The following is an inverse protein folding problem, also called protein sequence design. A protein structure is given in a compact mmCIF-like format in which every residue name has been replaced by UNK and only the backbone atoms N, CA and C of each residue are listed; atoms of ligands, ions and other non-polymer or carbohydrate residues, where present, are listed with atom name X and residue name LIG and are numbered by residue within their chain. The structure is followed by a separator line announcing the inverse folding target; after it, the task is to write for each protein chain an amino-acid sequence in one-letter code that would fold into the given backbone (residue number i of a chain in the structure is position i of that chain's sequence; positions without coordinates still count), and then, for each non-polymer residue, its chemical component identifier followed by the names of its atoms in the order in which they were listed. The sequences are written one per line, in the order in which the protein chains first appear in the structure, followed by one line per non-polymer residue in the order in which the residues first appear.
data_IF_023751198388
#
_entry.id   IF_023751198388
#
_cell.length_a   1.000
_cell.length_b   1.000
_cell.length_c   1.000
_cell.angle_alpha   90.00
_cell.angle_beta   90.00
_cell.angle_gamma   90.00
#
_symmetry.space_group_name_H-M   'P 1'
#
loop_
_entity.id
_entity.type
_entity.pdbx_description
1 polymer ?
#
# COMPACT_ATOMS: atom_id res chain seq x y z
N UNK A 1 -8.98 2.85 -34.66
CA UNK A 1 -9.15 1.12 -34.53
C UNK A 1 -9.61 0.31 -33.32
N UNK A 2 -9.64 1.08 -32.42
CA UNK A 2 -10.28 0.52 -31.31
C UNK A 2 -11.74 0.85 -30.83
N UNK A 3 -12.02 1.83 -31.62
CA UNK A 3 -13.28 3.31 -31.03
C UNK A 3 -13.50 3.51 -29.60
N UNK A 4 -12.32 3.71 -28.92
CA UNK A 4 -11.99 4.60 -28.09
C UNK A 4 -12.22 5.89 -28.35
N UNK A 5 -12.90 6.39 -27.17
CA UNK A 5 -13.60 7.70 -27.83
C UNK A 5 -13.32 8.71 -25.96
N UNK A 6 -12.64 8.23 -25.27
CA UNK A 6 -12.79 8.72 -23.87
C UNK A 6 -10.95 8.40 -23.46
N UNK A 7 -10.22 9.16 -23.04
CA UNK A 7 -8.98 8.59 -22.47
C UNK A 7 -8.93 9.53 -20.70
N UNK A 8 -8.98 8.99 -19.75
CA UNK A 8 -8.83 9.42 -18.78
C UNK A 8 -7.39 9.06 -17.62
N UNK A 9 -6.99 9.58 -17.64
CA UNK A 9 -5.58 9.98 -16.73
C UNK A 9 -5.24 10.69 -15.52
N UNK A 10 -4.25 10.28 -14.81
CA UNK A 10 -3.41 12.22 -13.85
C UNK A 10 -3.28 13.10 -14.43
N UNK A 11 -3.52 14.06 -13.78
CA UNK A 11 -3.41 15.91 -14.06
C UNK A 11 -2.34 15.99 -14.63
N UNK A 12 -1.03 15.28 -14.59
CA UNK A 12 -0.26 15.19 -15.44
C UNK A 12 0.05 15.04 -16.98
N UNK A 13 -0.70 14.40 -16.77
CA UNK A 13 -1.07 13.95 -18.39
C UNK A 13 -2.17 14.50 -19.47
N UNK A 14 -2.58 16.14 -18.89
CA UNK A 14 -3.11 16.93 -19.67
C UNK A 14 -3.02 17.43 -21.07
N UNK A 15 -1.48 17.48 -20.96
CA UNK A 15 -1.38 18.17 -22.43
C UNK A 15 -0.89 17.09 -22.97
N UNK A 16 -0.95 15.41 -23.25
CA UNK A 16 -0.81 14.23 -23.83
C UNK A 16 -2.10 14.14 -24.19
N UNK A 17 -2.97 14.37 -23.41
CA UNK A 17 -4.18 13.97 -23.71
C UNK A 17 -5.44 14.91 -24.66
N UNK A 18 -5.10 16.62 -24.42
CA UNK A 18 -5.18 17.58 -25.40
C UNK A 18 -5.21 17.46 -26.71
N UNK A 19 -3.37 17.27 -27.19
CA UNK A 19 -2.64 16.55 -27.96
C UNK A 19 -2.83 15.60 -28.84
N UNK A 20 -3.51 14.60 -28.40
CA UNK A 20 -4.26 13.34 -28.80
C UNK A 20 -5.46 13.67 -29.56
N UNK A 21 -6.54 14.44 -28.58
CA UNK A 21 -7.74 14.94 -28.85
C UNK A 21 -7.53 16.08 -30.46
N UNK A 22 -7.41 16.77 -30.41
CA UNK A 22 -6.53 17.61 -31.57
C UNK A 22 -6.20 17.04 -32.60
N UNK A 23 -5.14 15.79 -32.68
CA UNK A 23 -4.73 15.20 -33.16
C UNK A 23 -6.09 13.85 -34.58
N UNK A 24 -6.98 13.48 -33.55
CA UNK A 24 -8.11 12.54 -33.85
C UNK A 24 -8.69 13.76 -34.71
N UNK A 25 -9.50 14.77 -34.26
CA UNK A 25 -10.11 15.86 -34.91
C UNK A 25 -9.30 16.34 -36.18
N UNK A 26 -8.28 16.22 -36.32
CA UNK A 26 -7.90 17.14 -37.57
C UNK A 26 -7.29 15.82 -38.86
N UNK A 27 -7.18 14.30 -38.08
CA UNK A 27 -7.09 13.80 -39.21
C UNK A 27 -8.00 12.81 -39.47
N UNK A 28 -8.88 12.74 -38.73
CA UNK A 28 -10.40 12.03 -38.86
C UNK A 28 -11.55 12.63 -39.10
N UNK A 29 -11.73 14.16 -38.28
CA UNK A 29 -12.88 14.76 -38.26
C UNK A 29 -14.18 14.41 -37.24
N UNK A 30 -13.51 12.71 -36.09
CA UNK A 30 -14.30 12.77 -35.12
C UNK A 30 -13.72 13.27 -33.39
N UNK A 31 -14.54 13.19 -33.07
CA UNK A 31 -14.71 13.86 -31.75
C UNK A 31 -14.13 12.44 -30.88
N UNK A 32 -13.45 13.12 -29.85
CA UNK A 32 -12.69 12.35 -28.58
C UNK A 32 -12.58 13.30 -27.16
N UNK A 33 -12.36 12.36 -26.19
CA UNK A 33 -13.04 13.51 -24.93
C UNK A 33 -11.85 12.70 -24.16
N UNK A 34 -11.75 13.38 -23.42
CA UNK A 34 -10.61 13.51 -22.18
C UNK A 34 -11.07 14.07 -20.59
N UNK A 35 -10.38 13.54 -19.61
CA UNK A 35 -10.82 14.27 -18.43
C UNK A 35 -9.50 14.00 -17.53
N UNK A 36 -9.09 14.34 -16.68
CA UNK A 36 -7.96 14.63 -15.69
C UNK A 36 -8.53 14.07 -13.95
N UNK A 37 -7.18 13.64 -13.53
CA UNK A 37 -7.84 13.58 -12.22
C UNK A 37 -6.65 14.15 -11.32
N UNK A 38 -6.93 14.38 -10.33
CA UNK A 38 -5.70 14.86 -9.41
C UNK A 38 -4.86 13.65 -8.96
N UNK A 39 -3.36 14.17 -9.05
CA UNK A 39 -2.34 12.97 -8.40
C UNK A 39 -2.60 12.42 -7.24
N UNK A 40 -2.34 11.01 -6.83
CA UNK A 40 -2.33 10.70 -5.28
C UNK A 40 -1.18 10.99 -5.60
N UNK A 41 -0.70 11.65 -4.24
CA UNK A 41 0.87 11.71 -3.15
C UNK A 41 1.00 11.47 -2.27
N UNK A 42 2.13 11.03 -1.63
CA UNK A 42 2.61 11.36 -0.45
C UNK A 42 2.52 12.19 0.80
N UNK A 43 3.05 12.53 1.64
CA UNK A 43 3.15 13.82 2.55
C UNK A 43 3.95 14.45 2.17
N UNK A 44 5.08 13.90 0.72
CA UNK A 44 5.92 15.11 0.76
C UNK A 44 5.83 15.86 -0.21
N UNK A 45 4.42 15.42 -0.88
CA UNK A 45 3.95 15.72 -1.97
C UNK A 45 4.57 14.70 -3.61
N UNK A 46 5.42 13.95 -3.52
CA UNK A 46 5.68 12.83 -4.16
C UNK A 46 4.54 11.87 -4.54
N UNK A 47 4.82 11.61 -5.66
CA UNK A 47 3.59 10.74 -6.65
C UNK A 47 3.89 9.88 -5.70
N UNK A 48 2.47 9.02 -5.18
CA UNK A 48 2.22 7.45 -4.26
C UNK A 48 3.04 6.16 -5.13
N UNK A 49 3.58 5.62 -4.63
CA UNK A 49 4.24 4.49 -5.14
C UNK A 49 5.61 4.40 -5.71
N UNK A 50 6.06 5.70 -6.31
CA UNK A 50 7.51 6.04 -6.98
C UNK A 50 8.86 6.40 -5.78
N UNK A 51 8.59 6.21 -4.32
CA UNK A 51 9.43 6.42 -3.82
C UNK A 51 11.01 5.72 -3.98
N UNK A 52 12.24 6.32 -4.45
CA UNK A 52 13.28 5.39 -4.69
C UNK A 52 13.78 4.73 -3.78
N UNK A 53 13.79 3.27 -3.93
CA UNK A 53 13.70 2.06 -3.15
C UNK A 53 12.70 1.63 -2.73
N UNK A 54 11.79 1.40 -2.45
CA UNK A 54 10.58 1.50 -2.25
C UNK A 54 9.56 1.31 -2.55
N UNK A 55 9.21 0.94 -3.80
CA UNK A 55 7.98 0.86 -5.18
C UNK A 55 7.31 -0.48 -4.35
N UNK A 56 5.60 -0.10 -3.88
CA UNK A 56 5.37 -1.05 -3.31
C UNK A 56 4.08 -2.00 -4.71
N UNK A 57 4.91 -3.38 -4.16
CA UNK A 57 4.39 -4.32 -5.86
C UNK A 57 3.00 -4.68 -5.27
N UNK A 58 2.37 -5.02 -6.31
CA UNK A 58 0.77 -5.72 -6.46
C UNK A 58 1.45 -7.06 -6.18
N UNK A 59 2.23 -7.60 -6.92
CA UNK A 59 3.09 -9.09 -6.36
C UNK A 59 3.66 -9.64 -5.21
N UNK A 60 2.85 -10.65 -4.60
CA UNK A 60 3.42 -10.90 -3.56
C UNK A 60 4.62 -11.28 -2.75
N UNK A 61 5.45 -11.91 -4.02
CA UNK A 61 6.56 -12.45 -3.71
C UNK A 61 7.84 -11.07 -4.25
N UNK A 62 7.38 -9.88 -4.40
CA UNK A 62 7.83 -8.58 -4.55
C UNK A 62 7.94 -7.50 -3.21
N UNK A 63 6.72 -7.57 -2.41
CA UNK A 63 6.05 -6.91 -1.54
C UNK A 63 5.29 -7.93 -0.64
N UNK A 64 5.80 -8.89 0.23
CA UNK A 64 4.85 -9.66 1.25
C UNK A 64 3.80 -8.94 1.72
N UNK A 65 2.75 -9.83 1.82
CA UNK A 65 1.35 -8.87 2.53
C UNK A 65 1.27 -8.49 4.04
N UNK A 66 2.62 -8.66 4.68
CA UNK A 66 3.09 -7.99 5.90
C UNK A 66 3.84 -6.93 5.21
N UNK A 67 4.59 -7.04 4.47
CA UNK A 67 5.33 -5.52 4.12
C UNK A 67 4.07 -4.71 3.53
N UNK A 68 3.20 -4.70 2.92
CA UNK A 68 2.00 -4.32 2.44
C UNK A 68 0.99 -3.34 3.74
N UNK A 69 0.93 -4.47 4.63
CA UNK A 69 0.04 -3.98 5.98
C UNK A 69 0.94 -2.98 6.53
N UNK A 70 2.03 -3.39 6.90
CA UNK A 70 3.12 -1.98 7.80
C UNK A 70 3.19 -1.08 6.74
N UNK A 71 2.90 -0.97 5.55
CA UNK A 71 3.39 0.39 5.05
C UNK A 71 1.76 1.26 5.10
N UNK A 72 0.33 0.33 4.57
CA UNK A 72 -0.56 0.87 4.99
C UNK A 72 -1.30 1.37 6.33
N UNK A 73 -0.88 0.45 7.83
CA UNK A 73 -0.70 0.96 8.71
C UNK A 73 -0.39 2.21 9.55
N UNK A 74 1.03 2.57 8.31
CA UNK A 74 1.97 3.64 8.61
C UNK A 74 1.80 4.63 7.68
N UNK A 75 0.80 4.83 7.03
CA UNK A 75 0.66 6.25 6.34
C UNK A 75 0.02 6.99 7.08
N UNK A 76 0.85 8.94 7.21
CA UNK A 76 0.34 9.49 7.85
C UNK A 76 -0.77 9.93 7.73
N UNK A 77 -1.62 10.49 9.15
CA UNK A 77 -2.83 10.72 9.67
C UNK A 77 -3.98 11.94 8.84
N UNK A 78 -2.81 12.47 8.08
CA UNK A 78 -3.52 13.55 7.15
C UNK A 78 -4.05 12.65 5.92
N UNK A 79 -3.59 11.64 5.61
CA UNK A 79 -3.58 10.97 4.40
C UNK A 79 -4.29 10.23 4.39
N UNK A 80 -4.76 9.38 5.37
CA UNK A 80 -5.51 7.97 5.85
C UNK A 80 -6.97 8.12 5.08
N UNK A 81 -7.75 9.24 5.32
CA UNK A 81 -9.13 9.64 5.23
C UNK A 81 -9.32 10.01 3.21
N UNK A 82 -7.52 10.46 3.06
CA UNK A 82 -7.90 10.41 1.49
C UNK A 82 -7.97 9.19 0.48
N UNK A 83 -6.68 8.12 1.50
CA UNK A 83 -7.23 7.12 0.42
C UNK A 83 -7.37 6.05 0.80
N UNK A 84 -8.96 5.96 1.93
CA UNK A 84 -9.77 5.36 2.16
C UNK A 84 -10.82 5.53 0.88
N UNK A 85 -11.03 6.83 0.88
CA UNK A 85 -12.00 7.50 -0.56
C UNK A 85 -11.52 7.34 -1.96
N UNK A 86 -10.03 6.81 -2.11
CA UNK A 86 -9.47 6.52 -3.32
C UNK A 86 -8.92 4.89 -3.62
N UNK A 87 -8.77 4.33 -2.32
CA UNK A 87 -8.31 3.00 -2.50
C UNK A 87 -9.02 2.14 -2.33
N UNK A 88 -10.17 2.30 -1.77
CA UNK A 88 -11.74 1.13 -1.31
C UNK A 88 -13.05 1.97 -2.12
N UNK A 89 -13.76 0.76 -1.52
CA UNK A 89 -15.16 0.60 -1.61
C UNK A 89 -16.04 0.82 -0.68
N UNK A 90 -15.87 1.23 0.54
CA UNK A 90 -16.20 1.74 1.26
C UNK A 90 -17.28 2.68 1.25
N UNK A 91 -18.57 3.11 2.18
CA UNK A 91 -19.40 4.26 1.63
C UNK A 91 -18.90 5.52 2.09
N UNK A 92 -19.53 6.27 1.74
CA UNK A 92 -19.40 7.71 2.17
C UNK A 92 -19.48 7.84 4.01
N UNK A 93 -20.48 7.42 4.39
CA UNK A 93 -20.98 6.61 5.81
C UNK A 93 -20.01 6.44 6.85
N UNK A 94 -19.49 4.96 6.07
CA UNK A 94 -18.17 4.31 6.95
C UNK A 94 -17.04 5.07 6.76
N UNK A 95 -16.65 5.73 5.40
CA UNK A 95 -15.20 7.26 5.87
C UNK A 95 -15.65 7.99 6.62
N UNK A 96 -16.96 8.55 6.69
CA UNK A 96 -17.11 10.07 7.44
C UNK A 96 -17.09 9.32 9.21
N UNK A 97 -17.21 8.22 9.40
CA UNK A 97 -17.20 7.89 10.85
C UNK A 97 -15.95 7.41 11.00
N UNK A 98 -14.66 6.72 9.85
CA UNK A 98 -13.09 7.04 10.08
C UNK A 98 -12.73 7.79 10.41
N UNK A 99 -12.90 8.93 9.80
CA UNK A 99 -12.89 10.64 9.69
C UNK A 99 -12.79 10.95 10.84
N UNK A 100 -13.97 10.84 11.71
CA UNK A 100 -14.46 11.14 13.03
C UNK A 100 -13.48 10.03 13.98
N UNK A 101 -13.66 9.59 14.31
CA UNK A 101 -12.36 7.85 15.39
C UNK A 101 -10.78 8.78 15.02
N UNK A 102 -10.81 8.59 13.58
CA UNK A 102 -9.39 9.14 13.38
C UNK A 102 -8.97 10.95 13.81
N UNK A 103 -9.81 11.74 13.92
CA UNK A 103 -9.82 12.96 14.79
C UNK A 103 -10.15 12.35 15.96
N UNK A 104 -10.95 12.03 16.47
CA UNK A 104 -11.10 11.85 18.20
C UNK A 104 -9.80 11.09 19.01
N UNK A 105 -9.45 9.77 18.18
CA UNK A 105 -8.58 8.93 18.46
C UNK A 105 -7.39 8.51 17.85
N UNK A 106 -6.81 9.55 17.21
CA UNK A 106 -5.82 8.96 16.18
C UNK A 106 -4.68 7.75 16.30
N UNK A 107 -4.40 7.42 18.42
CA UNK A 107 -4.12 6.41 18.79
C UNK A 107 -4.32 4.78 18.91
N UNK A 108 -5.42 4.93 18.31
CA UNK A 108 -6.35 3.63 17.67
C UNK A 108 -5.94 3.10 16.50
N UNK A 109 -5.30 3.65 15.53
CA UNK A 109 -4.94 3.91 13.90
C UNK A 109 -6.41 2.77 13.10
N UNK A 110 -8.02 3.55 13.78
CA UNK A 110 -8.54 2.61 13.16
C UNK A 110 -8.74 2.67 11.73
N UNK A 111 -8.68 3.88 11.00
CA UNK A 111 -9.02 4.40 9.71
C UNK A 111 -7.63 3.34 8.72
N UNK A 112 -6.42 3.54 9.68
CA UNK A 112 -5.67 2.68 9.40
C UNK A 112 -5.18 1.28 9.23
N UNK A 113 -5.91 0.76 9.68
CA UNK A 113 -6.42 -0.77 9.52
C UNK A 113 -7.52 -0.78 8.84
N UNK A 114 -8.31 -0.09 8.58
CA UNK A 114 -9.64 -0.01 7.70
C UNK A 114 -8.74 0.10 5.95
N UNK A 115 -7.63 1.21 6.39
CA UNK A 115 -7.19 1.42 4.92
C UNK A 115 -6.72 -0.13 4.39
N UNK A 116 -5.99 -0.98 5.39
CA UNK A 116 -5.05 -2.01 4.84
C UNK A 116 -5.94 -3.32 5.18
N UNK A 117 -7.07 -3.36 5.74
CA UNK A 117 -7.94 -4.50 5.43
C UNK A 117 -8.31 -4.22 4.20
N UNK A 118 -9.16 -3.13 3.67
CA UNK A 118 -9.81 -3.25 2.40
C UNK A 118 -8.61 -3.41 0.84
N UNK A 119 -7.74 -3.15 1.32
CA UNK A 119 -6.51 -3.22 0.24
C UNK A 119 -6.51 -4.46 0.26
N UNK A 120 -6.05 -4.94 0.89
CA UNK A 120 -5.22 -6.37 1.33
C UNK A 120 -6.50 -7.13 0.85
N UNK A 121 -7.44 -7.10 0.81
CA UNK A 121 -8.18 -8.33 0.67
C UNK A 121 -8.91 -8.27 -0.38
N UNK A 122 -8.98 -6.88 -0.97
CA UNK A 122 -9.52 -6.76 -2.29
C UNK A 122 -8.52 -7.07 -3.73
N UNK A 123 -7.10 -6.75 -2.99
CA UNK A 123 -5.92 -7.73 -3.91
C UNK A 123 -5.70 -8.73 -3.78
N UNK A 124 -5.84 -9.37 -2.30
CA UNK A 124 -4.94 -10.83 -2.25
C UNK A 124 -5.63 -11.71 -1.34
N UNK A 125 -7.35 -11.29 -0.79
CA UNK A 125 -7.80 -12.10 -0.23
C UNK A 125 -8.11 -11.87 1.20
N UNK A 126 -8.66 -12.22 1.68
CA UNK A 126 -8.95 -11.82 3.21
C UNK A 126 -8.03 -12.66 4.16
N UNK A 127 -7.55 -13.82 3.93
CA UNK A 127 -6.71 -14.71 4.46
C UNK A 127 -5.16 -14.14 4.54
N UNK A 128 -4.63 -13.26 3.51
CA UNK A 128 -3.54 -12.40 3.34
C UNK A 128 -3.69 -11.51 4.60
N UNK A 129 -4.28 -11.09 4.74
CA UNK A 129 -4.93 -9.95 5.34
C UNK A 129 -4.79 -10.00 7.00
N UNK A 130 -5.64 -11.62 6.93
CA UNK A 130 -5.82 -12.16 8.41
C UNK A 130 -4.22 -12.38 8.92
N UNK A 131 -3.42 -12.95 7.78
CA UNK A 131 -2.03 -13.82 8.32
C UNK A 131 -0.92 -11.89 8.50
N UNK A 132 -1.60 -11.33 7.56
CA UNK A 132 -0.24 -10.05 7.61
C UNK A 132 -0.73 -9.21 9.17
N UNK A 133 -1.99 -9.26 9.36
CA UNK A 133 -2.75 -8.62 10.98
C UNK A 133 -1.55 -9.60 11.80
N UNK A 134 -1.51 -10.52 11.69
CA UNK A 134 -1.06 -11.78 12.71
C UNK A 134 -0.06 -11.82 13.41
N UNK A 135 1.06 -11.30 12.04
CA UNK A 135 2.37 -11.45 12.27
C UNK A 135 2.71 -10.12 13.21
N UNK A 136 1.84 -9.09 12.37
CA UNK A 136 1.95 -7.60 13.00
C UNK A 136 1.46 -7.67 14.67
N UNK A 137 0.50 -7.96 15.08
CA UNK A 137 0.04 -8.11 16.17
C UNK A 137 0.78 -9.35 17.10
N UNK A 138 1.69 -9.98 16.47
CA UNK A 138 2.69 -10.98 17.11
C UNK A 138 3.87 -10.12 17.73
N UNK A 139 4.38 -9.84 16.52
CA UNK A 139 5.71 -8.93 16.72
C UNK A 139 5.38 -7.77 17.79
N UNK A 140 4.32 -6.85 17.70
CA UNK A 140 4.09 -6.18 18.88
C UNK A 140 3.40 -6.13 20.74
N UNK A 141 3.02 -7.19 20.22
CA UNK A 141 2.72 -8.09 21.51
C UNK A 141 4.19 -9.16 22.37
N UNK A 142 5.43 -9.32 21.24
CA UNK A 142 6.76 -10.01 21.74
C UNK A 142 6.60 -11.60 22.14
N UNK A 143 5.20 -11.65 21.20
CA UNK A 143 5.25 -13.26 21.31
C UNK A 143 5.17 -14.11 19.62
N UNK A 144 6.38 -14.20 19.68
CA UNK A 144 7.07 -14.39 18.11
C UNK A 144 6.61 -15.96 18.08
N UNK A 145 6.27 -17.26 19.19
CA UNK A 145 6.16 -18.05 19.11
C UNK A 145 4.82 -18.97 18.60
N UNK A 146 3.93 -18.01 18.25
CA UNK A 146 2.75 -17.89 17.74
C UNK A 146 2.67 -17.84 16.38
N UNK A 147 3.83 -17.69 15.52
CA UNK A 147 4.14 -17.46 14.01
C UNK A 147 4.80 -18.35 13.76
N UNK A 148 4.03 -19.50 12.04
CA UNK A 148 5.03 -20.78 12.10
C UNK A 148 5.81 -19.92 10.77
N UNK A 149 6.82 -21.20 10.34
CA UNK A 149 7.72 -20.91 9.64
C UNK A 149 7.79 -19.81 8.59
N UNK A 150 6.84 -19.60 7.51
CA UNK A 150 6.51 -18.85 6.70
C UNK A 150 6.34 -17.38 7.16
N UNK A 151 5.46 -17.32 8.33
CA UNK A 151 5.51 -16.23 8.42
C UNK A 151 6.29 -15.81 9.44
N UNK A 152 7.28 -16.20 10.06
CA UNK A 152 8.56 -15.88 10.39
C UNK A 152 9.34 -15.08 9.44
N UNK A 153 9.51 -15.94 8.04
CA UNK A 153 10.55 -15.49 7.11
C UNK A 153 9.70 -14.19 6.28
N UNK A 154 8.69 -13.64 6.68
CA UNK A 154 7.86 -12.78 5.76
C UNK A 154 7.46 -11.52 6.77
N UNK A 155 7.78 -11.76 8.65
CA UNK A 155 8.23 -11.05 9.19
C UNK A 155 9.34 -10.44 9.24
N UNK A 156 10.47 -11.11 9.04
CA UNK A 156 11.96 -10.71 8.72
C UNK A 156 12.97 -10.68 7.68
N UNK A 157 12.00 -10.94 6.49
CA UNK A 157 12.43 -10.76 5.36
C UNK A 157 13.23 -9.74 5.11
N UNK A 158 14.73 -9.65 4.68
CA UNK A 158 15.42 -8.30 4.54
C UNK A 158 16.21 -8.11 5.83
N UNK A 159 16.08 -8.48 6.45
CA UNK A 159 16.52 -8.83 8.09
C UNK A 159 18.32 -9.34 8.24
N UNK A 160 19.56 -8.48 8.72
CA UNK A 160 19.79 -9.99 8.26
C UNK A 160 20.23 -10.77 9.06
N UNK A 161 20.70 -11.93 8.70
CA UNK A 161 20.25 -13.40 9.15
C UNK A 161 21.92 -14.20 9.00
N UNK A 162 21.93 -15.16 10.15
CA UNK A 162 23.57 -16.06 9.92
C UNK A 162 22.86 -17.40 10.91
N UNK A 163 23.54 -18.62 10.15
CA UNK A 163 23.69 -19.64 10.76
C UNK A 163 23.90 -19.54 12.29
N UNK A 164 23.28 -20.39 13.27
CA UNK A 164 24.10 -20.90 14.41
C UNK A 164 23.93 -21.94 14.45
N UNK A 165 24.72 -23.13 15.48
CA UNK A 165 24.70 -24.23 15.76
C UNK A 165 24.44 -24.61 16.99
N UNK A 166 23.56 -25.53 17.24
CA UNK A 166 23.47 -25.71 19.04
C UNK A 166 24.69 -26.13 19.57
N UNK A 167 24.17 -25.08 20.63
CA UNK A 167 26.06 -24.85 21.77
C UNK A 167 26.94 -23.69 21.20
N UNK A 168 26.51 -23.12 20.17
CA UNK A 168 27.40 -21.83 20.11
C UNK A 168 26.73 -20.93 21.08
N UNK A 169 27.67 -20.13 21.79
CA UNK A 169 27.64 -19.26 22.75
C UNK A 169 27.24 -18.00 22.24
N UNK A 170 26.71 -17.06 22.79
CA UNK A 170 25.77 -16.20 22.67
C UNK A 170 26.21 -14.73 22.20
N UNK A 171 27.86 -14.61 22.95
CA UNK A 171 28.76 -13.49 22.50
C UNK A 171 29.21 -13.72 20.98
N UNK A 172 29.23 -15.28 20.50
CA UNK A 172 30.21 -15.67 19.33
C UNK A 172 28.72 -15.27 18.54
N UNK A 173 27.56 -15.60 18.80
CA UNK A 173 26.78 -15.40 17.92
C UNK A 173 26.26 -13.99 17.36
N UNK A 174 26.50 -12.97 18.76
CA UNK A 174 26.69 -11.47 18.24
C UNK A 174 27.68 -10.51 17.68
N UNK A 175 28.72 -11.74 17.38
CA UNK A 175 30.29 -11.03 16.69
C UNK A 175 29.53 -11.53 15.57
N UNK A 176 29.10 -12.28 14.83
CA UNK A 176 28.86 -13.17 13.56
C UNK A 176 27.41 -12.23 12.94
N UNK A 177 26.53 -11.07 14.24
CA UNK A 177 25.40 -11.10 13.43
C UNK A 177 25.93 -9.51 12.65
N UNK A 178 26.99 -8.99 13.28
CA UNK A 178 28.02 -7.80 12.21
C UNK A 178 28.44 -7.99 10.87
#
# INVERSE_FOLDING_TARGET
DKNCVLQAEGSDQWGNITTGIDLIRKKTGKEAYGFTMPLVLDKTGKKFGKSEGNALWLDKNKTSSYELYQYLVNVDDSLVIDYLKIFTFLSKEEIEEYERKNNEHPEAREAHIALAREIITDIRGEEEYLKAKKISDCLFKGDITLLDEDELEDAFKGAPSFDINVGDKVIDMLINAK
#
